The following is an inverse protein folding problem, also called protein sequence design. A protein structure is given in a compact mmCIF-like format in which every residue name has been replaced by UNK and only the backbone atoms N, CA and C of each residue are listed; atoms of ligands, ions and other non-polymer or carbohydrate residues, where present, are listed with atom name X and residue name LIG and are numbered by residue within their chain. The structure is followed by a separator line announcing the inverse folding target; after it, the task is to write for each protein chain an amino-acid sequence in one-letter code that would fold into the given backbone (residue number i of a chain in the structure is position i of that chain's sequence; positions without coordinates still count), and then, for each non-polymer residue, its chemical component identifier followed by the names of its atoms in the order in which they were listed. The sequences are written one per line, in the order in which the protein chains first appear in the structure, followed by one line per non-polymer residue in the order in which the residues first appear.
data_IF_302878256572
#
_entry.id   IF_302878256572
#
_cell.length_a   1.000
_cell.length_b   1.000
_cell.length_c   1.000
_cell.angle_alpha   90.00
_cell.angle_beta   90.00
_cell.angle_gamma   90.00
#
_symmetry.space_group_name_H-M   'P 1'
#
loop_
_entity.id
_entity.type
_entity.pdbx_description
1 polymer ?
#
# COMPACT_ATOMS: atom_id res chain seq x y z
N UNK A 1 28.63 17.27 21.63
CA UNK A 1 27.52 17.59 22.14
C UNK A 1 27.95 16.81 23.32
N UNK A 2 27.16 17.35 24.61
CA UNK A 2 27.54 16.71 26.22
C UNK A 2 26.77 15.43 26.43
N UNK A 3 26.73 14.21 26.71
CA UNK A 3 26.32 12.92 26.80
C UNK A 3 24.96 13.26 27.71
N UNK A 4 24.91 14.59 28.56
CA UNK A 4 23.64 14.52 29.51
C UNK A 4 22.49 15.40 28.66
N UNK A 5 23.27 16.28 27.46
CA UNK A 5 21.83 16.82 26.90
C UNK A 5 21.63 16.71 25.92
N UNK A 6 22.84 15.20 25.14
CA UNK A 6 22.19 14.38 24.16
C UNK A 6 21.02 13.37 25.38
N UNK A 7 21.07 12.81 25.92
CA UNK A 7 20.19 12.23 27.20
C UNK A 7 18.83 12.92 27.23
N UNK A 8 18.55 13.93 27.30
CA UNK A 8 17.75 14.84 27.68
C UNK A 8 16.74 15.51 26.60
N UNK A 9 17.55 15.29 25.29
CA UNK A 9 16.90 15.45 23.75
C UNK A 9 16.52 14.24 23.32
N UNK A 10 16.47 13.29 23.85
CA UNK A 10 15.67 11.79 23.13
C UNK A 10 14.26 12.22 23.09
N UNK A 11 13.65 11.67 22.31
CA UNK A 11 12.19 11.22 22.28
C UNK A 11 11.93 9.92 23.03
N UNK A 12 10.50 10.03 23.28
CA UNK A 12 10.38 8.26 23.92
C UNK A 12 10.87 7.27 23.50
N UNK A 13 10.35 7.75 21.62
CA UNK A 13 10.37 6.19 20.31
C UNK A 13 12.24 6.21 20.54
N UNK A 14 12.79 7.06 20.79
CA UNK A 14 14.24 6.85 20.52
C UNK A 14 14.66 5.88 21.66
N UNK A 15 14.36 6.78 23.34
CA UNK A 15 14.79 5.66 24.28
C UNK A 15 13.91 4.42 24.34
N UNK A 16 13.35 3.92 24.12
CA UNK A 16 12.49 2.75 23.58
C UNK A 16 13.53 1.95 23.05
N UNK A 17 13.68 2.42 21.52
CA UNK A 17 15.01 1.67 20.84
C UNK A 17 16.21 1.25 21.45
N UNK A 18 16.68 2.50 22.02
CA UNK A 18 18.21 2.26 22.69
C UNK A 18 18.35 1.37 24.05
N UNK A 19 17.05 1.25 24.66
CA UNK A 19 17.06 0.14 25.76
C UNK A 19 16.62 -1.48 25.43
N UNK A 20 16.21 -1.13 24.02
CA UNK A 20 15.71 -2.63 24.04
C UNK A 20 16.41 -3.29 22.52
N UNK A 21 17.45 -2.64 22.79
CA UNK A 21 18.13 -3.25 21.37
C UNK A 21 20.13 -3.10 21.39
N UNK A 22 20.45 -4.28 21.00
CA UNK A 22 21.74 -3.70 21.13
C UNK A 22 23.14 -2.98 20.10
N UNK A 23 23.70 -2.55 20.59
CA UNK A 23 24.57 -1.95 19.39
C UNK A 23 24.65 -2.57 17.91
N UNK A 24 24.93 -2.14 16.90
CA UNK A 24 24.94 -2.69 15.90
C UNK A 24 23.81 -3.78 15.43
N UNK A 25 22.69 -3.93 16.16
CA UNK A 25 21.64 -5.21 15.93
C UNK A 25 21.16 -4.38 14.67
N UNK A 26 21.08 -4.72 13.71
CA UNK A 26 19.94 -4.45 12.21
C UNK A 26 18.34 -3.64 12.92
N UNK A 27 18.15 -2.46 12.71
CA UNK A 27 16.99 -2.10 12.86
C UNK A 27 15.89 -2.37 11.55
N UNK A 28 14.82 -2.73 11.61
CA UNK A 28 13.43 -2.24 10.28
C UNK A 28 12.71 -1.75 10.89
N UNK A 29 11.57 -1.08 10.25
CA UNK A 29 10.21 -0.73 11.07
C UNK A 29 9.54 -1.84 11.39
N UNK A 30 9.82 -3.10 10.71
CA UNK A 30 8.99 -4.04 10.73
C UNK A 30 8.90 -5.10 12.25
N UNK A 31 10.33 -4.94 12.21
CA UNK A 31 11.21 -5.37 13.79
C UNK A 31 10.51 -4.43 14.70
N UNK A 32 10.55 -3.39 14.72
CA UNK A 32 10.44 -2.25 15.78
C UNK A 32 8.82 -2.05 15.83
N UNK A 33 7.64 -2.70 14.94
CA UNK A 33 5.96 -3.17 14.86
C UNK A 33 6.39 -4.48 15.75
N UNK A 34 6.86 -5.32 15.60
CA UNK A 34 6.89 -7.03 16.35
C UNK A 34 7.37 -6.12 17.81
N UNK A 35 8.49 -6.09 18.13
CA UNK A 35 9.17 -5.78 19.32
C UNK A 35 8.52 -4.45 20.28
N UNK A 36 8.28 -3.33 19.80
CA UNK A 36 7.63 -2.11 20.39
C UNK A 36 6.52 -1.40 20.50
N UNK A 37 5.99 -2.37 19.72
CA UNK A 37 4.90 -2.06 19.06
C UNK A 37 4.52 -0.84 18.35
N UNK A 38 5.44 -0.78 17.32
CA UNK A 38 5.67 0.42 16.33
C UNK A 38 4.62 0.66 15.28
N UNK A 39 4.27 1.61 15.34
CA UNK A 39 3.69 1.96 13.73
C UNK A 39 4.41 2.26 12.56
N UNK A 40 4.35 2.00 11.74
CA UNK A 40 5.18 2.52 10.75
C UNK A 40 5.90 3.82 10.84
N UNK A 41 5.15 4.84 10.57
CA UNK A 41 4.74 6.72 10.38
C UNK A 41 5.91 6.79 12.54
N UNK A 42 5.83 5.82 13.48
CA UNK A 42 6.56 5.96 14.39
C UNK A 42 7.58 5.29 14.37
N UNK A 43 8.19 4.66 13.40
CA UNK A 43 9.27 4.00 13.24
C UNK A 43 10.11 4.76 12.34
N UNK A 44 9.80 5.34 11.25
CA UNK A 44 10.52 6.18 10.42
C UNK A 44 10.61 7.58 11.80
N UNK A 45 10.18 8.34 11.81
CA UNK A 45 10.24 9.19 12.87
C UNK A 45 11.21 8.93 14.01
N UNK A 46 11.51 7.60 14.22
CA UNK A 46 12.51 7.53 15.64
C UNK A 46 13.66 7.45 14.60
N UNK A 47 13.59 6.41 13.22
CA UNK A 47 14.89 6.60 12.45
C UNK A 47 15.24 8.06 12.56
N UNK A 48 14.26 8.62 11.55
CA UNK A 48 14.84 10.11 11.30
C UNK A 48 15.43 10.71 12.21
N UNK A 49 14.92 10.92 13.73
CA UNK A 49 15.76 11.27 14.72
C UNK A 49 16.70 10.76 15.71
N UNK A 50 17.07 9.41 15.41
CA UNK A 50 18.56 8.77 16.03
C UNK A 50 19.64 8.82 14.58
N UNK A 51 19.00 9.03 13.60
CA UNK A 51 19.89 9.44 12.17
C UNK A 51 20.75 11.01 12.83
N UNK A 52 19.48 11.93 12.33
CA UNK A 52 19.80 13.47 12.84
C UNK A 52 21.09 13.31 14.37
N UNK A 53 20.69 12.52 14.96
CA UNK A 53 21.53 12.83 15.82
C UNK A 53 23.08 11.66 15.81
N UNK A 54 23.48 11.26 14.78
CA UNK A 54 24.06 10.09 14.99
C UNK A 54 24.31 8.89 15.52
N UNK A 55 23.20 8.92 16.36
CA UNK A 55 23.46 7.41 16.76
C UNK A 55 22.84 6.17 16.05
N UNK A 56 22.40 6.22 14.50
CA UNK A 56 22.60 5.02 13.79
C UNK A 56 22.74 5.67 12.50
N UNK A 57 22.73 4.54 11.56
CA UNK A 57 23.10 5.04 10.25
C UNK A 57 22.16 3.86 9.36
N UNK A 58 22.06 4.39 8.19
CA UNK A 58 21.13 3.51 6.85
C UNK A 58 22.06 2.38 6.20
N UNK A 59 21.44 1.45 7.06
CA UNK A 59 22.15 0.29 5.97
C UNK A 59 21.77 0.32 4.83
N UNK A 60 20.89 0.13 4.27
CA UNK A 60 20.01 0.10 3.37
C UNK A 60 18.59 0.12 2.63
N UNK A 61 18.07 0.27 1.86
CA UNK A 61 16.59 0.64 1.65
C UNK A 61 15.74 -0.22 0.47
N UNK A 62 14.51 -0.98 0.85
CA UNK A 62 13.69 -1.79 -0.07
C UNK A 62 12.65 -1.15 -0.34
N UNK A 63 12.46 -0.71 -1.54
CA UNK A 63 11.19 0.03 -2.44
C UNK A 63 10.25 -1.64 -2.66
N UNK A 64 9.15 -1.26 -2.84
CA UNK A 64 8.17 -2.47 -3.04
C UNK A 64 7.00 -1.92 -3.97
N UNK A 65 6.69 -2.47 -4.68
CA UNK A 65 5.62 -2.09 -5.87
C UNK A 65 4.23 -2.96 -5.29
N UNK A 66 3.12 -2.69 -4.90
CA UNK A 66 2.03 -3.48 -4.61
C UNK A 66 0.79 -2.76 -5.48
N UNK A 67 0.42 -3.89 -5.78
CA UNK A 67 -1.13 -2.93 -7.02
C UNK A 67 -2.27 -3.94 -6.30
N UNK A 68 -3.88 -3.20 -5.83
CA UNK A 68 -4.75 -3.43 -6.05
C UNK A 68 -5.86 -3.28 -6.52
N UNK A 69 -6.37 -4.25 -6.39
CA UNK A 69 -7.90 -4.56 -7.11
C UNK A 69 -8.73 -2.75 -7.14
N UNK A 70 -8.78 -2.20 -8.41
CA UNK A 70 -9.92 -1.13 -8.17
C UNK A 70 -11.22 -1.70 -7.64
N UNK A 71 -12.25 -0.70 -7.67
CA UNK A 71 -13.52 -0.83 -7.56
C UNK A 71 -14.45 -1.35 -8.42
N UNK A 72 -13.63 -0.24 -9.79
CA UNK A 72 -14.05 -1.15 -11.07
C UNK A 72 -14.13 -2.93 -11.49
N UNK A 73 -13.08 -3.04 -10.64
CA UNK A 73 -12.28 -4.47 -10.79
C UNK A 73 -13.00 -5.50 -9.93
N UNK A 74 -13.56 -4.86 -8.70
CA UNK A 74 -14.42 -5.83 -7.74
C UNK A 74 -15.71 -5.85 -7.92
N UNK A 75 -16.76 -4.89 -8.55
CA UNK A 75 -17.97 -4.81 -9.39
C UNK A 75 -17.69 -5.63 -10.68
N UNK A 76 -16.70 -5.92 -11.30
CA UNK A 76 -16.42 -6.80 -12.51
C UNK A 76 -16.16 -8.20 -12.13
N UNK A 77 -15.62 -8.28 -10.95
CA UNK A 77 -14.78 -9.87 -10.46
C UNK A 77 -16.49 -9.92 -10.03
N UNK A 78 -17.30 -9.41 -9.37
CA UNK A 78 -18.66 -10.44 -8.57
C UNK A 78 -19.77 -10.20 -10.00
N UNK A 79 -20.13 -9.51 -10.94
CA UNK A 79 -20.96 -8.81 -11.66
C UNK A 79 -20.87 -9.50 -13.27
N UNK A 80 -19.28 -10.11 -13.36
CA UNK A 80 -19.10 -10.27 -14.53
C UNK A 80 -18.31 -9.07 -15.35
N UNK A 81 -17.34 -9.47 -16.12
CA UNK A 81 -17.19 -8.16 -16.87
C UNK A 81 -18.19 -8.12 -17.88
N UNK A 82 -17.93 -6.98 -18.70
CA UNK A 82 -18.44 -6.34 -19.95
C UNK A 82 -18.40 -7.60 -21.18
N UNK A 83 -17.60 -7.48 -21.42
CA UNK A 83 -17.56 -9.14 -21.94
C UNK A 83 -18.21 -10.43 -22.12
N UNK A 84 -17.96 -10.89 -20.69
CA UNK A 84 -18.91 -12.16 -20.12
C UNK A 84 -20.15 -12.12 -20.44
N UNK A 85 -20.53 -10.72 -19.83
CA UNK A 85 -22.17 -10.20 -19.66
C UNK A 85 -22.65 -10.64 -21.31
N UNK A 86 -21.90 -9.30 -22.25
CA UNK A 86 -22.68 -9.53 -23.51
C UNK A 86 -21.99 -11.31 -24.23
N UNK A 87 -21.46 -12.08 -24.01
CA UNK A 87 -21.34 -13.12 -24.46
C UNK A 87 -22.51 -13.87 -23.75
N UNK A 88 -22.93 -13.71 -22.24
CA UNK A 88 -24.07 -14.96 -21.75
C UNK A 88 -25.26 -14.01 -22.40
N UNK A 89 -25.51 -12.96 -23.31
CA UNK A 89 -26.23 -12.14 -23.40
C UNK A 89 -26.84 -12.61 -24.98
N UNK A 90 -25.75 -12.88 -25.80
CA UNK A 90 -25.46 -13.20 -27.43
C UNK A 90 -25.63 -14.84 -27.27
N UNK A 91 -25.79 -15.89 -26.26
CA UNK A 91 -26.17 -16.75 -26.17
C UNK A 91 -27.71 -16.95 -26.26
N UNK A 92 -28.49 -16.30 -25.70
CA UNK A 92 -29.76 -16.26 -25.78
C UNK A 92 -30.57 -15.88 -27.59
N UNK A 93 -29.52 -15.36 -28.09
CA UNK A 93 -30.30 -14.12 -29.29
C UNK A 93 -29.21 -13.07 -29.81
N UNK A 94 -29.33 -12.76 -31.29
CA UNK A 94 -28.62 -11.44 -31.95
C UNK A 94 -29.18 -10.19 -31.00
N UNK A 95 -28.23 -9.42 -30.55
CA UNK A 95 -28.73 -8.25 -29.80
C UNK A 95 -27.94 -7.01 -31.15
N UNK A 96 -28.95 -6.15 -31.59
CA UNK A 96 -28.58 -5.04 -32.17
C UNK A 96 -27.22 -4.14 -31.61
N UNK A 97 -26.17 -3.60 -32.47
CA UNK A 97 -25.23 -3.11 -31.58
C UNK A 97 -25.07 -1.84 -30.34
N UNK A 98 -26.43 -0.93 -31.20
CA UNK A 98 -27.23 -0.28 -30.45
C UNK A 98 -27.81 -0.06 -29.15
N UNK A 99 -28.53 -1.55 -28.63
CA UNK A 99 -28.87 -2.10 -27.61
C UNK A 99 -27.86 -2.39 -26.40
N UNK A 100 -26.90 -3.11 -26.88
CA UNK A 100 -26.00 -3.75 -26.39
C UNK A 100 -25.70 -2.98 -24.76
N UNK A 101 -25.35 -1.65 -25.28
CA UNK A 101 -24.96 -0.82 -24.54
C UNK A 101 -25.75 -0.36 -22.93
N UNK A 102 -27.19 -0.22 -23.88
CA UNK A 102 -28.21 -0.15 -22.54
C UNK A 102 -28.94 -1.59 -21.85
N UNK A 103 -28.36 -2.88 -22.17
CA UNK A 103 -28.73 -4.09 -22.14
C UNK A 103 -27.42 -4.50 -20.64
N UNK A 104 -26.09 -4.08 -21.16
CA UNK A 104 -25.26 -4.12 -19.99
C UNK A 104 -25.36 -2.82 -19.15
N UNK A 105 -25.67 -2.20 -18.97
CA UNK A 105 -26.39 -0.86 -17.98
C UNK A 105 -24.68 0.12 -18.85
N UNK A 106 -24.18 0.06 -19.61
CA UNK A 106 -22.54 0.52 -19.86
C UNK A 106 -23.31 2.13 -20.52
N UNK A 107 -22.34 2.97 -20.70
CA UNK A 107 -22.41 4.14 -21.48
C UNK A 107 -21.85 3.62 -22.51
N UNK A 108 -22.63 3.82 -24.04
CA UNK A 108 -21.76 4.05 -25.05
C UNK A 108 -20.41 3.69 -25.65
N UNK A 109 -19.34 5.25 -25.03
CA UNK A 109 -18.25 5.44 -24.85
C UNK A 109 -17.28 4.14 -24.34
N UNK A 110 -17.70 3.21 -23.17
CA UNK A 110 -17.24 2.36 -22.45
C UNK A 110 -17.48 0.97 -23.54
N UNK A 111 -18.97 0.84 -24.15
CA UNK A 111 -18.78 -0.21 -25.28
C UNK A 111 -17.42 -0.36 -26.11
N UNK A 112 -17.09 0.86 -26.87
CA UNK A 112 -15.98 0.96 -27.69
C UNK A 112 -14.98 -0.06 -27.73
N UNK A 113 -14.79 -0.07 -26.57
CA UNK A 113 -13.21 -0.88 -25.87
C UNK A 113 -13.62 -2.45 -25.71
N UNK A 114 -14.99 -3.19 -26.08
CA UNK A 114 -15.06 -4.15 -25.94
C UNK A 114 -15.27 -4.46 -27.00
N UNK A 115 -14.77 -3.77 -27.97
CA UNK A 115 -15.50 -4.35 -29.74
C UNK A 115 -13.79 -4.36 -30.33
N UNK A 116 -12.88 -3.22 -29.45
CA UNK A 116 -11.79 -3.49 -30.29
C UNK A 116 -10.89 -2.25 -29.80
#
# INVERSE_FOLDING_TARGET
MDQDTLVKSLHPLEVKILLNFAPHEPLTASLLGQKLDYKIGQANQAFSWLCGKNLCRETGRTSRTVYEITELGREQFSAGTPEENLLKALQKGPIAMAEAASLLGLEQKDMGSAYG
#
